data_IF_305719478315
#
_entry.id   IF_305719478315
#
_cell.length_a   1.000
_cell.length_b   1.000
_cell.length_c   1.000
_cell.angle_alpha   90.00
_cell.angle_beta   90.00
_cell.angle_gamma   90.00
#
_symmetry.space_group_name_H-M   'P 1'
#
loop_
_entity.id
_entity.type
_entity.pdbx_description
1 polymer ?
#
# COMPACT_ATOMS: atom_id res chain seq x y z
N UNK A 1 -12.91 -14.37 -9.84
CA UNK A 1 -13.21 -14.66 -8.53
C UNK A 1 -12.15 -14.26 -7.35
N UNK A 2 -11.05 -15.37 -7.29
CA UNK A 2 -9.76 -14.93 -6.50
C UNK A 2 -9.06 -13.18 -6.46
N UNK A 3 -8.79 -12.64 -7.58
CA UNK A 3 -8.58 -11.60 -7.77
C UNK A 3 -9.31 -9.93 -6.86
N UNK A 4 -10.75 -10.55 -6.84
CA UNK A 4 -11.63 -9.44 -6.40
C UNK A 4 -11.90 -9.89 -4.35
N UNK A 5 -11.61 -11.14 -4.37
CA UNK A 5 -11.66 -11.54 -3.11
C UNK A 5 -9.96 -10.98 -2.45
N UNK A 6 -9.08 -10.49 -3.10
CA UNK A 6 -7.66 -10.31 -2.40
C UNK A 6 -7.85 -8.95 -2.47
N UNK A 7 -8.34 -7.98 -3.06
CA UNK A 7 -8.62 -6.48 -3.34
C UNK A 7 -9.32 -6.03 -2.06
N UNK A 8 -10.36 -7.39 -1.80
CA UNK A 8 -11.99 -6.77 -0.61
C UNK A 8 -10.94 -7.05 0.60
N UNK A 9 -10.48 -7.95 0.26
CA UNK A 9 -9.27 -8.56 1.80
C UNK A 9 -8.73 -7.34 2.42
N UNK A 10 -7.74 -6.86 1.01
CA UNK A 10 -6.76 -5.36 1.22
C UNK A 10 -7.96 -4.18 2.19
N UNK A 11 -8.73 -4.04 1.26
CA UNK A 11 -9.66 -2.94 2.00
C UNK A 11 -9.96 -3.08 3.61
N UNK A 12 -10.55 -4.56 4.31
CA UNK A 12 -10.46 -4.98 5.53
C UNK A 12 -9.60 -4.88 6.05
N UNK A 13 -8.44 -5.49 5.53
CA UNK A 13 -6.80 -5.46 6.57
C UNK A 13 -7.03 -4.12 6.93
N UNK A 14 -6.43 -2.99 5.91
CA UNK A 14 -6.62 -1.26 5.86
C UNK A 14 -7.70 -0.49 7.35
N UNK A 15 -8.64 -1.08 6.82
CA UNK A 15 -9.57 -0.66 8.03
C UNK A 15 -9.28 -1.11 9.35
N UNK A 16 -9.03 -2.34 9.60
CA UNK A 16 -8.67 -3.14 10.98
C UNK A 16 -7.46 -2.33 11.58
N UNK A 17 -6.40 -2.18 10.44
CA UNK A 17 -4.97 -1.73 11.13
C UNK A 17 -5.14 -0.28 10.98
N UNK A 18 -6.51 1.02 10.71
CA UNK A 18 -6.43 2.04 10.48
C UNK A 18 -7.30 1.74 12.19
N UNK A 19 -8.43 1.35 12.64
CA UNK A 19 -9.17 1.04 13.45
C UNK A 19 -8.25 0.58 14.86
N UNK A 20 -7.22 -0.38 14.71
CA UNK A 20 -6.38 -0.21 15.63
C UNK A 20 -5.62 0.36 16.02
N UNK A 21 -5.05 1.73 15.22
CA UNK A 21 -3.96 2.90 15.67
C UNK A 21 -5.35 3.61 15.88
N UNK A 22 -6.60 3.87 15.66
CA UNK A 22 -7.19 4.95 15.98
C UNK A 22 -7.76 4.97 17.37
N UNK A 23 -7.33 3.08 17.96
CA UNK A 23 -7.90 2.91 19.35
C UNK A 23 -6.69 3.39 20.35
N UNK A 24 -5.28 3.31 19.89
CA UNK A 24 -3.82 3.52 20.46
C UNK A 24 -3.82 4.58 20.44
N UNK A 25 -4.17 5.96 20.18
CA UNK A 25 -3.96 6.98 19.85
C UNK A 25 -4.86 8.28 20.17
N UNK A 26 -6.19 7.53 19.99
CA UNK A 26 -7.16 8.36 20.47
C UNK A 26 -7.56 9.10 19.46
N UNK A 27 -7.18 8.96 18.05
CA UNK A 27 -6.91 10.03 16.45
C UNK A 27 -8.73 9.35 15.98
N UNK A 28 -9.56 10.65 15.63
CA UNK A 28 -10.67 10.26 15.04
C UNK A 28 -10.05 8.95 13.15
N UNK A 29 -10.92 8.44 12.96
CA UNK A 29 -10.54 7.12 12.02
C UNK A 29 -10.83 8.17 10.92
N UNK A 30 -11.08 8.91 10.45
CA UNK A 30 -11.20 9.63 9.14
C UNK A 30 -10.07 10.52 9.06
N UNK A 31 -9.48 10.85 9.80
CA UNK A 31 -8.25 12.12 10.05
C UNK A 31 -6.89 11.02 9.73
N UNK A 32 -6.89 9.97 9.81
CA UNK A 32 -5.71 8.93 9.79
C UNK A 32 -5.55 8.25 8.48
N UNK A 33 -6.66 7.82 8.38
CA UNK A 33 -7.31 6.46 7.31
C UNK A 33 -6.83 7.36 6.30
N UNK A 34 -6.61 8.31 5.49
CA UNK A 34 -5.80 8.76 4.14
C UNK A 34 -4.28 8.58 4.41
N UNK A 35 -4.12 8.98 5.62
CA UNK A 35 -2.33 8.51 5.69
C UNK A 35 -2.29 6.80 5.58
N UNK A 36 -3.05 6.22 6.07
CA UNK A 36 -2.83 4.89 6.35
C UNK A 36 -2.85 4.19 4.58
N UNK A 37 -4.06 4.81 4.06
CA UNK A 37 -4.34 4.00 2.84
C UNK A 37 -3.27 4.43 1.94
N UNK A 38 -2.36 5.76 2.03
CA UNK A 38 -1.44 6.54 1.35
C UNK A 38 0.09 5.65 1.38
N UNK A 39 0.47 5.16 2.82
CA UNK A 39 1.72 4.67 2.92
C UNK A 39 1.51 3.43 2.22
N UNK A 40 0.12 2.64 2.93
CA UNK A 40 0.22 1.36 2.32
C UNK A 40 0.14 1.23 0.78
N UNK A 41 -0.31 1.96 -0.18
CA UNK A 41 -0.02 2.37 -1.15
C UNK A 41 1.47 2.52 -1.77
N UNK A 42 2.03 3.21 -1.53
CA UNK A 42 3.79 3.47 -1.43
C UNK A 42 4.40 1.81 -0.95
N UNK A 43 4.28 1.46 -0.04
CA UNK A 43 4.56 0.07 0.32
C UNK A 43 4.12 -0.95 -0.96
N UNK A 44 2.87 -1.37 -0.85
CA UNK A 44 2.83 -1.97 -1.82
C UNK A 44 3.29 -1.72 -3.39
N UNK A 45 3.42 -0.67 -3.67
CA UNK A 45 3.88 -0.12 -4.42
C UNK A 45 5.53 -0.68 -5.01
N UNK A 46 6.47 -0.42 -4.28
CA UNK A 46 7.87 -1.10 -3.71
C UNK A 46 7.82 -2.03 -4.00
N UNK A 47 7.23 -3.48 -2.97
CA UNK A 47 6.74 -4.99 -2.81
C UNK A 47 6.11 -5.64 -4.30
N UNK A 48 5.51 -4.54 -4.61
CA UNK A 48 5.05 -4.97 -6.21
C UNK A 48 5.55 -4.65 -7.81
N UNK A 49 7.09 -4.08 -7.77
CA UNK A 49 7.55 -4.14 -8.67
C UNK A 49 8.95 -5.53 -9.20
N UNK A 50 8.80 -5.65 -10.07
CA UNK A 50 9.80 -6.76 -10.51
C UNK A 50 11.22 -6.12 -10.53
N UNK A 51 11.95 -7.08 -10.15
CA UNK A 51 13.73 -6.03 -10.00
C UNK A 51 13.60 -4.97 -8.62
N UNK A 52 13.05 -4.89 -8.01
CA UNK A 52 12.40 -3.95 -6.95
C UNK A 52 13.38 -3.95 -5.87
N UNK A 53 13.06 -3.20 -4.85
CA UNK A 53 14.33 -3.15 -3.60
C UNK A 53 15.17 -4.63 -3.31
N UNK A 54 13.88 -5.55 -2.45
CA UNK A 54 14.01 -6.97 -1.89
C UNK A 54 15.31 -7.57 -2.96
N UNK A 55 14.41 -8.10 -4.36
CA UNK A 55 15.29 -8.97 -5.65
C UNK A 55 16.64 -7.98 -5.73
N UNK A 56 16.90 -6.62 -5.75
CA UNK A 56 18.02 -6.21 -6.15
C UNK A 56 19.22 -6.43 -4.93
N UNK A 57 18.34 -6.34 -3.40
CA UNK A 57 19.49 -6.47 -2.33
C UNK A 57 20.19 -7.78 -2.80
N UNK A 58 19.44 -9.18 -2.80
CA UNK A 58 19.92 -10.24 -2.94
C UNK A 58 20.47 -10.05 -4.43
N UNK A 59 20.48 -9.78 -5.33
CA UNK A 59 21.15 -9.81 -6.53
C UNK A 59 22.66 -9.00 -6.25
N UNK A 60 22.70 -8.27 -5.41
CA UNK A 60 24.24 -7.81 -4.63
C UNK A 60 24.55 -8.12 -3.95
N UNK A 61 24.09 -8.77 -2.91
CA UNK A 61 24.71 -10.20 -2.00
C UNK A 61 25.37 -11.41 -2.91
N UNK A 62 24.74 -11.74 -3.90
CA UNK A 62 25.26 -13.02 -4.70
C UNK A 62 25.82 -12.57 -5.62
N UNK A 63 25.95 -11.51 -6.13
CA UNK A 63 27.30 -10.62 -7.30
C UNK A 63 28.34 -10.71 -6.22
N UNK A 64 28.42 -10.09 -5.03
CA UNK A 64 29.18 -10.08 -4.11
C UNK A 64 29.77 -11.23 -3.66
N UNK A 65 29.17 -12.42 -3.39
CA UNK A 65 29.91 -13.53 -3.21
C UNK A 65 30.56 -14.01 -3.79
N UNK A 66 29.50 -14.42 -5.56
CA UNK A 66 30.45 -14.72 -6.75
C UNK A 66 31.14 -14.17 -7.56
N UNK A 67 31.65 -12.80 -7.59
CA UNK A 67 31.76 -11.45 -8.22
C UNK A 67 31.13 -12.01 -10.05
N UNK A 68 30.23 -12.23 -9.99
CA UNK A 68 29.44 -12.49 -11.43
C UNK A 68 28.82 -11.30 -11.54
N UNK A 69 28.83 -10.51 -12.68
CA UNK A 69 28.02 -9.65 -12.83
C UNK A 69 26.61 -10.23 -13.34
N UNK A 70 25.80 -10.51 -12.46
CA UNK A 70 24.04 -10.57 -12.68
C UNK A 70 23.33 -9.55 -13.26
N UNK A 71 22.55 -9.56 -14.65
CA UNK A 71 21.96 -8.16 -15.32
C UNK A 71 20.87 -8.07 -14.57
N UNK A 72 20.85 -6.25 -14.46
CA UNK A 72 19.33 -6.20 -13.86
C UNK A 72 18.16 -6.97 -14.62
N UNK A 73 17.03 -6.92 -13.79
CA UNK A 73 16.03 -7.35 -14.72
C UNK A 73 15.06 -5.58 -14.90
N UNK A 74 14.73 -5.58 -15.98
CA UNK A 74 13.97 -4.42 -16.37
C UNK A 74 12.60 -4.24 -15.42
N UNK A 75 12.68 -2.77 -14.34
CA UNK A 75 11.71 -2.67 -13.90
C UNK A 75 10.11 -2.68 -14.06
N UNK A 76 9.74 -3.55 -13.91
CA UNK A 76 8.25 -3.51 -14.56
C UNK A 76 7.05 -3.48 -13.50
N UNK A 77 5.88 -2.62 -13.16
CA UNK A 77 5.05 -3.03 -12.35
C UNK A 77 3.98 -3.44 -12.73
N UNK A 78 3.93 -4.25 -11.51
CA UNK A 78 2.55 -5.35 -12.13
C UNK A 78 0.94 -4.60 -11.04
N UNK A 79 0.66 -4.19 -11.49
CA UNK A 79 -0.89 -3.60 -10.96
C UNK A 79 -1.68 -4.40 -10.27
N UNK A 80 -1.17 -4.90 -9.01
CA UNK A 80 -2.12 -6.58 -8.68
C UNK A 80 -3.55 -5.77 -7.82
N UNK A 81 -4.07 -6.94 -7.42
CA UNK A 81 -5.09 -6.27 -7.42
C UNK A 81 -5.24 -6.19 -5.42
N UNK A 82 -4.04 -6.35 -4.63
CA UNK A 82 -3.64 -5.90 -3.46
C UNK A 82 -3.83 -4.29 -3.59
N UNK A 83 -2.91 -3.69 -4.41
CA UNK A 83 -2.82 -2.18 -4.99
C UNK A 83 -3.78 -1.57 -5.27
N UNK A 84 -4.68 -2.41 -5.84
CA UNK A 84 -5.79 -1.80 -6.56
C UNK A 84 -7.17 -2.03 -5.08
N UNK A 85 -7.20 -2.62 -4.41
CA UNK A 85 -7.49 -2.49 -3.03
C UNK A 85 -7.27 -1.28 -2.20
N UNK A 86 -5.83 -0.83 -2.07
CA UNK A 86 -5.24 0.00 -1.36
C UNK A 86 -5.92 1.28 -1.71
N UNK A 87 -5.74 1.75 -3.37
CA UNK A 87 -6.31 2.87 -4.09
C UNK A 87 -7.82 3.14 -3.67
N UNK A 88 -8.49 1.92 -3.88
CA UNK A 88 -9.93 2.19 -3.11
C UNK A 88 -9.90 2.32 -2.08
N UNK A 89 -9.82 1.85 -0.74
CA UNK A 89 -9.49 2.44 0.45
C UNK A 89 -9.21 3.90 0.61
N UNK A 90 -8.10 4.24 0.03
CA UNK A 90 -7.50 5.64 -0.31
C UNK A 90 -8.48 6.33 -0.78
N UNK A 91 -8.99 5.94 -1.69
CA UNK A 91 -10.11 6.82 -2.66
C UNK A 91 -11.38 7.21 -1.77
N UNK A 92 -12.01 6.13 -0.67
CA UNK A 92 -12.99 5.97 -0.09
C UNK A 92 -12.85 6.93 1.19
N UNK A 93 -11.23 7.08 1.88
CA UNK A 93 -10.80 7.68 2.82
C UNK A 93 -11.25 9.00 2.50
N UNK A 94 -10.72 9.81 1.30
CA UNK A 94 -10.35 11.38 1.01
C UNK A 94 -11.97 11.36 0.89
N UNK A 95 -12.80 10.72 0.16
CA UNK A 95 -14.60 11.10 0.16
C UNK A 95 -15.25 11.35 1.46
N UNK A 96 -14.45 9.71 2.57
CA UNK A 96 -15.50 9.95 3.72
C UNK A 96 -14.83 11.91 4.37
N UNK A 97 -13.40 11.79 4.28
CA UNK A 97 -13.01 13.19 4.76
C UNK A 97 -13.86 14.12 4.31
N UNK A 98 -13.83 14.42 3.26
CA UNK A 98 -14.61 15.89 2.71
C UNK A 98 -16.03 15.44 3.11
N UNK A 99 -16.85 14.57 2.91
CA UNK A 99 -17.95 14.19 3.63
C UNK A 99 -18.01 15.21 4.70
N UNK A 100 -17.16 14.22 5.71
CA UNK A 100 -17.20 14.84 7.14
C UNK A 100 -17.02 16.27 7.33
N UNK A 101 -16.62 16.74 6.90
CA UNK A 101 -15.51 18.02 7.05
C UNK A 101 -16.65 18.89 6.00
N UNK A 102 -17.38 18.71 5.24
CA UNK A 102 -18.18 19.59 4.54
C UNK A 102 -19.32 20.64 4.88
N UNK A 103 -19.25 20.07 5.93
CA UNK A 103 -20.60 20.90 7.29
C UNK A 103 -19.77 21.83 7.72
N UNK A 104 -18.33 22.22 7.51
CA UNK A 104 -17.51 23.27 8.04
C UNK A 104 -17.29 24.38 6.69
N UNK A 105 -17.39 23.72 5.71
CA UNK A 105 -17.58 24.81 4.70
C UNK A 105 -18.54 25.47 4.50
N UNK A 106 -19.73 25.38 4.97
CA UNK A 106 -21.02 25.46 4.70
C UNK A 106 -21.49 26.87 5.88
#
# INVERSE_FOLDING_TARGET
MKNIILGISTIIIEALITFGITKLIDVVFLEISIFIGFISCVIIYIFSSTGGFGSNMVRLEVQAETGLKIDEEKKTFRMSPIFLGSIFFTIFSIIGAVISYWEYFT
#
